data_IF_078367453707
#
_entry.id   IF_078367453707
#
_cell.length_a   1.000
_cell.length_b   1.000
_cell.length_c   1.000
_cell.angle_alpha   90.00
_cell.angle_beta   90.00
_cell.angle_gamma   90.00
#
_symmetry.space_group_name_H-M   'P 1'
#
loop_
_entity.id
_entity.type
_entity.pdbx_description
1 polymer ?
#
# COMPACT_ATOMS: atom_id res chain seq x y z
N UNK A 1 3.96 -7.26 -22.67
CA UNK A 1 2.44 -7.56 -22.85
C UNK A 1 1.65 -8.26 -21.44
N UNK A 2 2.55 -8.76 -20.68
CA UNK A 2 2.01 -9.23 -19.32
C UNK A 2 1.48 -8.11 -18.55
N UNK A 3 2.89 -7.28 -18.35
CA UNK A 3 3.00 -6.17 -17.27
C UNK A 3 1.64 -5.20 -17.15
N UNK A 4 1.15 -4.78 -18.45
CA UNK A 4 -0.40 -4.25 -18.32
C UNK A 4 -1.06 -5.02 -17.99
N UNK A 5 -1.28 -6.30 -18.31
CA UNK A 5 -2.31 -6.99 -17.37
C UNK A 5 -2.40 -7.06 -15.90
N UNK A 6 -1.02 -7.12 -15.31
CA UNK A 6 -0.75 -6.91 -13.77
C UNK A 6 -0.99 -5.52 -13.05
N UNK A 7 -0.41 -4.61 -14.05
CA UNK A 7 -1.20 -3.34 -13.76
C UNK A 7 -2.83 -2.94 -13.64
N UNK A 8 -3.41 -3.65 -14.55
CA UNK A 8 -4.56 -3.39 -15.05
C UNK A 8 -5.50 -4.19 -13.52
N UNK A 9 -4.75 -5.54 -13.24
CA UNK A 9 -5.73 -6.21 -11.89
C UNK A 9 -5.23 -5.46 -10.95
N UNK A 10 -3.88 -4.88 -10.19
CA UNK A 10 -3.80 -3.98 -9.01
C UNK A 10 -4.49 -2.96 -9.17
N UNK A 11 -4.67 -2.57 -10.31
CA UNK A 11 -5.98 -1.00 -10.62
C UNK A 11 -7.41 -1.51 -9.94
N UNK A 12 -7.65 -2.70 -10.73
CA UNK A 12 -8.83 -3.46 -10.21
C UNK A 12 -9.05 -3.32 -8.79
N UNK A 13 -8.42 -4.39 -8.51
CA UNK A 13 -8.24 -4.09 -6.62
C UNK A 13 -8.37 -3.30 -6.18
N UNK A 14 -7.61 -2.07 -6.30
CA UNK A 14 -7.27 -0.92 -5.69
C UNK A 14 -8.74 -0.17 -5.64
N UNK A 15 -9.38 -0.32 -7.10
CA UNK A 15 -10.81 0.33 -7.31
C UNK A 15 -12.07 -0.40 -6.65
N UNK A 16 -11.67 -1.59 -6.39
CA UNK A 16 -12.72 -2.37 -6.19
C UNK A 16 -12.51 -2.67 -4.72
N UNK A 17 -11.25 -2.06 -3.90
CA UNK A 17 -10.93 -2.28 -2.05
C UNK A 17 -11.29 -0.45 -1.97
N UNK A 18 -11.58 0.17 -3.01
CA UNK A 18 -12.34 1.36 -2.56
C UNK A 18 -13.15 1.46 -2.68
N UNK A 19 -13.96 0.97 -3.19
CA UNK A 19 -15.54 0.69 -3.75
C UNK A 19 -16.13 0.52 -2.25
N UNK A 20 -15.43 -0.81 -1.47
CA UNK A 20 -15.67 -1.71 -0.45
C UNK A 20 -15.18 -0.71 0.40
N UNK A 21 -14.58 -0.26 0.70
CA UNK A 21 -14.07 0.73 2.20
C UNK A 21 -15.27 1.95 1.97
N UNK A 22 -15.38 2.54 0.91
CA UNK A 22 -16.55 3.64 0.83
C UNK A 22 -17.91 3.35 1.43
N UNK A 23 -18.23 1.92 1.00
CA UNK A 23 -19.35 1.81 1.37
C UNK A 23 -19.61 1.03 2.70
N UNK A 24 -18.48 0.19 3.51
CA UNK A 24 -18.09 -0.16 4.62
C UNK A 24 -17.08 0.16 5.79
N UNK A 25 -17.07 1.62 5.52
CA UNK A 25 -15.89 2.26 6.17
C UNK A 25 -16.25 3.07 7.05
N UNK A 26 -17.64 3.47 7.19
CA UNK A 26 -18.33 4.00 8.64
C UNK A 26 -18.52 2.95 9.77
N UNK A 27 -18.31 1.53 9.55
CA UNK A 27 -18.69 0.33 10.45
C UNK A 27 -17.79 -0.14 10.47
N UNK A 28 -16.37 0.25 9.93
CA UNK A 28 -15.11 -0.38 10.05
C UNK A 28 -14.25 0.99 11.11
N UNK A 29 -13.39 0.37 11.90
CA UNK A 29 -12.51 1.45 12.76
C UNK A 29 -11.57 1.42 11.79
N UNK A 30 -11.54 2.63 11.19
CA UNK A 30 -10.64 3.05 10.01
C UNK A 30 -8.70 3.31 10.77
N UNK A 31 -8.80 3.34 11.95
CA UNK A 31 -7.34 3.04 12.57
C UNK A 31 -6.37 1.75 12.34
N UNK A 32 -7.46 1.27 12.67
CA UNK A 32 -6.85 -0.11 12.43
C UNK A 32 -6.44 -0.79 10.84
N UNK A 33 -7.32 -0.14 10.22
CA UNK A 33 -7.01 -0.97 8.87
C UNK A 33 -5.76 -0.84 7.95
N UNK A 34 -4.46 0.10 8.46
CA UNK A 34 -3.43 0.21 7.58
C UNK A 34 -2.50 -1.26 7.84
N UNK A 35 -2.91 -1.77 9.33
CA UNK A 35 -2.15 -2.96 9.52
C UNK A 35 -2.24 -4.32 9.01
N UNK A 36 -4.04 -4.71 8.57
CA UNK A 36 -3.88 -5.74 7.78
C UNK A 36 -3.83 -5.42 6.06
N UNK A 37 -3.35 -4.49 5.85
CA UNK A 37 -2.95 -3.36 4.32
C UNK A 37 -1.86 -3.97 4.09
N UNK A 38 -0.73 -3.61 4.81
CA UNK A 38 0.50 -4.28 5.41
C UNK A 38 0.60 -5.25 5.01
N UNK A 39 0.27 -6.06 6.31
CA UNK A 39 0.11 -7.66 6.45
C UNK A 39 0.12 -8.50 5.09
N UNK A 40 -1.07 -7.67 4.73
CA UNK A 40 -1.37 -8.19 3.41
C UNK A 40 -0.57 -8.70 1.94
N UNK A 41 -0.21 -7.12 2.08
CA UNK A 41 0.65 -6.94 0.89
C UNK A 41 2.01 -7.57 0.74
N UNK A 42 2.87 -7.77 2.28
CA UNK A 42 3.77 -8.25 2.76
C UNK A 42 3.59 -10.02 2.33
N UNK A 43 2.85 -10.56 2.79
CA UNK A 43 2.54 -11.85 2.29
C UNK A 43 2.26 -12.23 0.84
N UNK A 44 1.62 -11.35 0.10
CA UNK A 44 1.53 -11.21 -0.99
C UNK A 44 2.53 -11.34 -1.76
N UNK A 45 3.60 -10.50 -1.78
CA UNK A 45 4.66 -10.16 -2.39
C UNK A 45 6.00 -11.58 -2.05
N UNK A 46 5.42 -11.79 -0.98
CA UNK A 46 6.66 -13.14 -0.58
C UNK A 46 6.15 -14.03 -1.46
N UNK A 47 4.54 -14.40 -1.53
CA UNK A 47 3.51 -15.19 -2.48
C UNK A 47 4.34 -15.10 -4.03
N UNK A 48 4.75 -13.85 -4.21
CA UNK A 48 4.54 -13.95 -5.87
C UNK A 48 6.20 -13.99 -6.15
N UNK A 49 6.91 -14.64 -5.30
CA UNK A 49 8.17 -15.11 -5.26
C UNK A 49 8.31 -16.40 -6.08
N UNK A 50 7.38 -16.82 -5.67
CA UNK A 50 6.73 -18.49 -6.22
C UNK A 50 5.70 -18.43 -7.30
N UNK A 51 5.07 -17.74 -7.50
CA UNK A 51 4.69 -17.22 -8.87
C UNK A 51 5.22 -17.74 -10.40
N UNK A 52 4.52 -18.67 -10.92
CA UNK A 52 5.28 -19.16 -12.21
C UNK A 52 4.16 -18.81 -12.98
N UNK A 53 2.94 -18.98 -12.62
CA UNK A 53 1.72 -18.77 -13.41
C UNK A 53 0.87 -17.35 -13.57
N UNK A 54 0.73 -16.75 -14.76
CA UNK A 54 -0.09 -15.51 -14.97
C UNK A 54 -1.33 -15.29 -14.42
N UNK A 55 -2.11 -16.45 -13.93
CA UNK A 55 -3.58 -16.18 -13.28
C UNK A 55 -3.02 -15.87 -12.30
N UNK A 56 -2.10 -16.58 -11.48
CA UNK A 56 -1.87 -16.28 -10.25
C UNK A 56 -1.21 -14.89 -9.80
N UNK A 57 -0.44 -14.76 -11.24
CA UNK A 57 0.35 -13.00 -10.88
C UNK A 57 -1.28 -12.23 -11.06
N UNK A 58 -2.05 -12.16 -11.65
CA UNK A 58 -3.33 -11.65 -11.55
C UNK A 58 -3.80 -11.60 -10.39
N UNK A 59 -4.48 -12.69 -9.74
CA UNK A 59 -4.64 -12.72 -8.24
C UNK A 59 -3.84 -11.79 -7.34
N UNK A 60 -2.41 -12.34 -7.22
CA UNK A 60 -1.59 -11.15 -6.17
C UNK A 60 -1.68 -9.86 -6.93
N UNK A 61 -1.74 -9.01 -8.03
CA UNK A 61 -2.07 -7.88 -8.22
C UNK A 61 -3.42 -7.43 -7.85
N UNK A 62 -4.25 -8.17 -7.99
CA UNK A 62 -6.02 -7.77 -7.30
C UNK A 62 -5.19 -7.47 -6.45
N UNK A 63 -5.04 -8.53 -5.47
CA UNK A 63 -4.57 -8.35 -4.12
C UNK A 63 -3.74 -7.12 -3.21
N UNK A 64 -2.71 -7.22 -3.95
CA UNK A 64 -2.07 -5.72 -3.77
C UNK A 64 -2.45 -4.59 -3.83
N UNK A 65 -3.31 -4.05 -4.65
CA UNK A 65 -4.04 -3.37 -5.00
C UNK A 65 -5.15 -3.05 -4.21
N UNK A 66 -5.93 -4.23 -4.25
CA UNK A 66 -7.40 -4.08 -2.53
C UNK A 66 -6.19 -3.82 -1.25
N UNK A 67 -5.16 -4.08 -1.13
CA UNK A 67 -4.19 -4.08 0.05
C UNK A 67 -3.86 -2.56 0.45
N UNK A 68 -3.82 -2.17 -0.98
CA UNK A 68 -2.93 -0.92 -1.16
C UNK A 68 -4.43 0.34 -0.73
N UNK A 69 -5.25 -0.05 -1.17
CA UNK A 69 -6.77 0.84 -0.49
C UNK A 69 -7.37 0.75 0.63
N UNK A 70 -6.92 -0.20 1.72
CA UNK A 70 -6.75 -0.01 2.78
C UNK A 70 -6.02 0.84 3.90
N UNK A 71 -4.82 1.25 2.83
CA UNK A 71 -3.85 2.39 3.47
C UNK A 71 -4.45 3.31 2.92
N UNK A 72 -4.79 3.64 1.72
CA UNK A 72 -5.02 4.80 1.22
C UNK A 72 -5.93 5.65 1.61
N UNK A 73 -6.95 4.47 1.12
CA UNK A 73 -8.59 5.50 1.59
C UNK A 73 -8.83 6.36 2.82
N UNK A 74 -8.62 4.97 4.06
CA UNK A 74 -8.37 5.61 5.52
C UNK A 74 -7.40 7.19 5.67
N UNK A 75 -6.36 6.80 5.02
CA UNK A 75 -5.18 8.43 5.00
C UNK A 75 -5.75 9.50 4.43
N UNK A 76 -6.76 9.30 2.95
CA UNK A 76 -7.22 10.28 2.90
C UNK A 76 -8.35 10.80 3.26
N UNK A 77 -9.30 10.20 3.96
CA UNK A 77 -10.07 10.27 4.59
C UNK A 77 -10.03 11.29 5.94
N UNK A 78 -8.70 10.58 6.85
CA UNK A 78 -8.68 11.24 8.10
C UNK A 78 -8.00 12.59 7.72
N UNK A 79 -7.31 12.50 6.42
CA UNK A 79 -6.64 14.18 5.76
C UNK A 79 -7.63 15.59 5.43
N UNK A 80 -9.03 14.74 5.14
CA UNK A 80 -9.80 15.57 4.93
C UNK A 80 -10.87 16.22 6.03
N UNK A 81 -10.95 15.01 6.86
CA UNK A 81 -11.55 15.28 8.24
C UNK A 81 -10.37 16.22 9.28
N UNK A 82 -9.57 16.48 9.19
CA UNK A 82 -8.12 17.42 10.16
C UNK A 82 -7.76 17.79 9.24
N UNK A 83 -7.87 18.39 8.34
CA UNK A 83 -7.57 19.60 7.51
C UNK A 83 -9.05 20.71 7.28
N UNK A 84 -7.76 22.15 7.58
CA UNK A 84 -9.19 23.07 7.45
C UNK A 84 -9.54 23.27 5.40
N UNK A 85 -10.68 23.45 5.46
CA UNK A 85 -11.03 23.47 3.68
C UNK A 85 -9.74 24.26 2.96
N UNK A 86 -9.33 25.81 3.50
CA UNK A 86 -8.77 26.53 2.48
C UNK A 86 -7.33 25.88 2.80
N UNK A 87 -7.05 24.53 3.25
CA UNK A 87 -5.01 23.85 3.39
C UNK A 87 -5.51 22.96 2.50
N UNK A 88 -6.12 22.24 2.56
CA UNK A 88 -7.03 20.73 1.87
C UNK A 88 -6.00 20.78 0.66
N UNK A 89 -5.72 21.31 -0.23
CA UNK A 89 -5.11 21.80 -1.58
C UNK A 89 -3.66 21.60 -1.47
N UNK A 90 -3.22 22.31 -0.06
CA UNK A 90 -1.62 22.31 0.22
C UNK A 90 -1.18 20.73 0.80
N UNK A 91 -2.26 20.13 1.92
CA UNK A 91 -1.93 19.06 1.69
C UNK A 91 -1.72 17.99 1.14
N UNK A 92 -3.14 17.79 0.08
CA UNK A 92 -2.88 16.96 -0.60
C UNK A 92 -1.74 17.27 -1.78
N UNK A 93 -1.36 18.24 -2.25
CA UNK A 93 -0.25 18.51 -3.03
C UNK A 93 1.01 18.30 -2.60
N UNK A 94 1.69 18.49 -1.12
CA UNK A 94 2.59 17.71 0.20
C UNK A 94 2.28 16.13 0.07
N UNK A 95 1.72 15.82 -0.02
CA UNK A 95 1.40 13.78 0.03
C UNK A 95 1.73 13.61 -0.82
N UNK A 96 0.96 13.96 -1.95
CA UNK A 96 1.12 13.67 -3.34
C UNK A 96 2.64 13.34 -3.97
N UNK A 97 3.29 15.15 -3.55
CA UNK A 97 5.05 15.06 -3.66
C UNK A 97 5.55 13.78 -2.71
N UNK A 98 4.92 13.81 -1.65
CA UNK A 98 5.81 12.71 -1.10
C UNK A 98 5.63 11.31 -1.17
N UNK A 99 4.45 10.62 -1.80
CA UNK A 99 4.06 9.81 -2.20
C UNK A 99 4.98 9.18 -3.51
N UNK A 100 4.65 10.55 -4.47
CA UNK A 100 5.18 10.52 -5.60
C UNK A 100 7.42 9.96 -5.47
N UNK A 101 7.96 10.51 -4.35
CA UNK A 101 9.01 10.30 -4.30
C UNK A 101 9.74 9.09 -3.56
N UNK A 102 8.45 8.62 -2.33
CA UNK A 102 8.56 7.21 -1.96
C UNK A 102 8.52 5.88 -2.87
N UNK A 103 7.42 6.47 -4.20
CA UNK A 103 7.63 5.54 -5.23
C UNK A 103 8.92 5.74 -5.81
N UNK A 104 9.90 6.52 -6.39
CA UNK A 104 10.76 6.72 -7.24
C UNK A 104 11.68 6.20 -6.59
N UNK A 105 12.07 6.51 -5.61
CA UNK A 105 12.97 5.85 -4.59
C UNK A 105 13.24 4.26 -5.03
N UNK A 106 12.01 3.43 -4.73
CA UNK A 106 12.27 2.57 -4.80
C UNK A 106 12.63 1.70 -6.20
N UNK A 107 12.11 2.26 -6.92
CA UNK A 107 11.98 2.04 -8.66
C UNK A 107 13.06 2.29 -9.20
N UNK A 108 14.12 3.14 -8.74
CA UNK A 108 15.20 3.56 -9.29
C UNK A 108 16.43 2.71 -8.63
N UNK A 109 15.91 2.33 -8.20
CA UNK A 109 16.83 1.39 -7.00
C UNK A 109 17.01 -0.39 -7.13
N UNK A 110 15.41 -0.62 -7.72
CA UNK A 110 14.91 -2.28 -7.84
C UNK A 110 15.12 -2.48 -9.00
N UNK A 111 15.34 -2.09 -10.15
CA UNK A 111 16.44 -2.12 -11.13
C UNK A 111 17.39 -2.92 -11.40
N UNK A 112 18.60 -1.97 -10.82
CA UNK A 112 19.62 -2.24 -11.01
C UNK A 112 19.96 -3.27 -10.09
N UNK A 113 19.20 -3.62 -9.04
CA UNK A 113 19.21 -4.51 -7.52
C UNK A 113 19.01 -6.24 -8.07
N UNK A 114 17.79 -5.95 -9.42
CA UNK A 114 17.10 -7.09 -9.80
C UNK A 114 18.12 -7.74 -10.85
N UNK A 115 19.10 -6.96 -11.41
CA UNK A 115 20.25 -7.17 -12.45
C UNK A 115 21.06 -7.88 -12.01
N UNK A 116 21.57 -7.52 -10.66
CA UNK A 116 22.84 -7.85 -9.82
C UNK A 116 22.09 -9.27 -8.63
N UNK A 117 21.52 -9.16 -8.29
CA UNK A 117 20.93 -10.20 -7.55
C UNK A 117 20.05 -11.14 -7.69
N UNK A 118 19.22 -10.73 -8.76
CA UNK A 118 18.05 -11.59 -9.35
C UNK A 118 16.82 -11.17 -8.81
N UNK A 119 15.80 -11.40 -9.18
CA UNK A 119 14.09 -11.08 -8.46
C UNK A 119 13.75 -11.56 -7.29
N UNK A 120 14.21 -13.22 -7.16
CA UNK A 120 14.00 -13.45 -6.38
C UNK A 120 14.46 -12.63 -4.58
N UNK A 121 15.33 -12.83 -4.35
CA UNK A 121 16.32 -11.83 -3.02
C UNK A 121 15.82 -10.45 -3.09
N UNK A 122 15.49 -9.85 -4.07
CA UNK A 122 14.15 -8.07 -4.23
C UNK A 122 13.03 -8.40 -3.49
N UNK A 123 12.51 -9.08 -3.89
CA UNK A 123 11.36 -9.25 -3.63
C UNK A 123 10.90 -9.34 -2.15
N UNK A 124 11.87 -10.50 -1.98
CA UNK A 124 12.50 -11.42 -0.15
C UNK A 124 12.10 -9.52 0.47
N UNK A 125 13.55 -9.10 -0.19
CA UNK A 125 14.02 -7.62 0.24
C UNK A 125 12.58 -6.78 1.08
N UNK A 126 12.03 -6.45 -0.46
CA UNK A 126 10.71 -5.55 -0.50
C UNK A 126 9.55 -6.21 0.86
N UNK A 127 9.39 -7.52 0.36
CA UNK A 127 8.75 -7.90 1.17
C UNK A 127 8.74 -7.45 3.41
N UNK A 128 9.59 -8.00 3.46
CA UNK A 128 10.60 -7.35 4.69
C UNK A 128 10.68 -5.93 4.89
N UNK A 129 10.51 -4.99 4.24
CA UNK A 129 10.43 -3.71 4.38
C UNK A 129 9.19 -3.54 4.45
N UNK A 130 8.17 -3.91 3.57
CA UNK A 130 6.53 -3.40 4.07
C UNK A 130 6.33 -3.73 5.48
N UNK A 131 6.55 -5.35 5.95
CA UNK A 131 6.44 -5.43 7.03
C UNK A 131 7.24 -4.42 7.97
N UNK A 132 8.00 -4.48 8.16
CA UNK A 132 8.84 -3.49 9.05
C UNK A 132 8.47 -2.22 9.20
N UNK A 133 8.02 -1.24 8.08
CA UNK A 133 7.09 -0.21 8.31
C UNK A 133 5.92 -0.19 8.52
N UNK A 134 5.07 -1.39 8.18
CA UNK A 134 3.64 -1.74 8.48
C UNK A 134 3.46 -1.75 10.55
N UNK A 135 4.91 -2.34 10.82
CA UNK A 135 4.17 -2.81 12.02
C UNK A 135 5.21 -1.35 12.66
N UNK A 136 6.22 -0.78 11.98
CA UNK A 136 6.15 0.77 12.87
C UNK A 136 5.58 1.72 12.71
N UNK A 137 4.95 1.80 11.61
CA UNK A 137 3.62 2.93 11.57
C UNK A 137 2.54 1.87 12.75
N UNK A 138 2.14 1.05 13.28
CA UNK A 138 1.20 0.46 13.81
C UNK A 138 1.66 0.98 15.50
N UNK A 139 2.81 0.58 15.58
CA UNK A 139 3.69 1.16 16.86
C UNK A 139 3.17 2.59 17.21
N UNK A 140 3.53 3.67 16.47
CA UNK A 140 3.73 5.01 15.98
C UNK A 140 2.24 5.43 16.29
N UNK A 141 1.65 4.82 15.49
CA UNK A 141 0.01 5.56 15.63
C UNK A 141 -0.24 5.06 17.41
N UNK A 142 0.15 3.99 17.49
CA UNK A 142 -0.73 3.10 18.60
C UNK A 142 -0.25 4.63 20.15
N UNK A 143 0.61 4.70 20.31
CA UNK A 143 1.24 5.91 21.08
C UNK A 143 0.79 6.89 20.74
N UNK A 144 0.94 7.35 19.96
CA UNK A 144 -0.19 8.65 19.64
C UNK A 144 -1.26 8.87 20.39
N UNK A 145 -2.47 7.52 20.37
CA UNK A 145 -3.55 7.68 20.72
C UNK A 145 -3.77 6.90 21.94
N UNK A 146 -2.95 6.72 22.43
CA UNK A 146 -2.62 6.44 24.01
C UNK A 146 -2.69 7.87 25.20
N UNK A 147 -1.81 8.74 24.48
CA UNK A 147 -1.30 9.98 24.84
C UNK A 147 -2.56 11.30 24.29
N UNK A 148 -3.06 10.79 23.94
CA UNK A 148 -4.67 10.97 23.52
C UNK A 148 -5.56 11.03 24.15
N UNK A 149 -5.94 10.11 25.06
CA UNK A 149 -6.85 10.14 26.13
C UNK A 149 -6.39 10.27 27.59
#
# INVERSE_FOLDING_TARGET
MNTIRLFAAAGIGLVFGAGVLGHFGSRLNQKSLPLPGFLGMSLVLAIFTFVNNIWMGLLCGGVLGFGASLIAVPMQTLIQERTPESMRGKVFGFQNNAVNIALSVPLVITGPLTDRFGLQPVLWGMSIIVVVAGVWTWRATRHVLEDAL
#
